data_IF_472136861881
#
_entry.id   IF_472136861881
#
_cell.length_a   1.000
_cell.length_b   1.000
_cell.length_c   1.000
_cell.angle_alpha   90.00
_cell.angle_beta   90.00
_cell.angle_gamma   90.00
#
_symmetry.space_group_name_H-M   'P 1'
#
loop_
_entity.id
_entity.type
_entity.pdbx_description
1 polymer ?
#
# COMPACT_ATOMS: atom_id res chain seq x y z
N UNK A 1 46.92 4.95 11.11
CA UNK A 1 45.62 4.87 11.50
C UNK A 1 44.35 5.49 11.09
N UNK A 2 43.41 4.38 10.76
CA UNK A 2 42.38 4.41 9.92
C UNK A 2 41.12 5.04 10.70
N UNK A 3 40.95 6.10 10.37
CA UNK A 3 39.38 6.31 10.76
C UNK A 3 38.89 5.61 10.72
N UNK A 4 37.59 4.70 11.32
CA UNK A 4 36.16 4.30 11.79
C UNK A 4 35.35 5.43 11.55
N UNK A 5 34.96 5.83 10.96
CA UNK A 5 33.66 6.87 10.79
C UNK A 5 32.28 5.65 11.11
N UNK A 6 31.54 5.92 11.99
CA UNK A 6 30.56 4.95 12.03
C UNK A 6 29.59 5.84 11.39
N UNK A 7 28.77 4.60 10.37
CA UNK A 7 28.21 4.36 9.51
C UNK A 7 26.75 4.90 10.49
N UNK A 8 25.93 5.57 11.30
CA UNK A 8 25.04 6.20 12.07
C UNK A 8 24.00 5.22 10.71
N UNK A 9 23.92 4.18 10.44
CA UNK A 9 22.18 3.30 10.16
C UNK A 9 21.08 4.36 11.57
N UNK A 10 20.82 4.91 11.03
CA UNK A 10 19.46 5.99 11.60
C UNK A 10 18.45 4.41 11.73
N UNK A 11 18.66 3.25 12.60
CA UNK A 11 17.62 2.66 13.38
C UNK A 11 16.57 3.76 14.18
N UNK A 12 15.73 4.03 13.22
CA UNK A 12 14.14 4.66 13.49
C UNK A 12 13.33 3.48 13.40
N UNK A 13 13.17 2.14 13.85
CA UNK A 13 12.41 0.82 14.05
C UNK A 13 11.73 0.72 15.63
N UNK A 14 10.96 1.71 16.01
CA UNK A 14 9.97 1.39 16.81
C UNK A 14 8.27 2.15 16.38
N UNK A 15 8.42 1.60 15.15
CA UNK A 15 6.43 1.61 15.27
C UNK A 15 5.93 0.72 15.86
N UNK A 16 6.77 -0.01 17.08
CA UNK A 16 5.50 -1.32 17.22
C UNK A 16 4.41 -0.74 17.41
N UNK A 17 3.51 -0.73 16.42
CA UNK A 17 1.61 -0.30 17.19
C UNK A 17 0.91 -0.96 15.86
N UNK A 18 0.24 -1.66 15.65
CA UNK A 18 -0.86 -2.14 14.68
C UNK A 18 -1.17 -0.64 14.02
N UNK A 19 -0.97 -0.51 12.98
CA UNK A 19 -2.22 0.85 12.14
C UNK A 19 -1.88 -0.27 10.78
N UNK A 20 -3.25 -1.31 10.74
CA UNK A 20 -4.08 -1.51 9.51
C UNK A 20 -5.11 -0.30 9.59
N UNK A 21 -4.82 0.84 10.02
CA UNK A 21 -4.93 1.79 9.59
C UNK A 21 -5.49 2.49 8.37
N UNK A 22 -6.57 3.22 7.96
CA UNK A 22 -6.72 4.26 6.71
C UNK A 22 -5.39 4.98 6.89
N UNK A 23 -4.38 4.78 5.55
CA UNK A 23 -3.38 5.43 5.94
C UNK A 23 -3.48 6.92 5.35
N UNK A 24 -2.82 7.97 5.83
CA UNK A 24 -2.96 9.02 5.11
C UNK A 24 -2.24 9.11 3.40
N UNK A 25 -1.55 9.73 2.18
CA UNK A 25 -1.30 9.27 1.42
C UNK A 25 -0.42 10.52 1.20
N UNK A 26 1.15 9.46 1.32
CA UNK A 26 2.55 9.73 1.28
C UNK A 26 3.52 9.26 -0.38
N UNK A 27 4.22 9.90 -0.44
CA UNK A 27 4.74 9.32 -1.42
C UNK A 27 5.07 7.95 -1.08
N UNK A 28 6.02 7.05 -0.07
CA UNK A 28 6.24 6.22 0.07
C UNK A 28 4.98 5.02 0.28
N UNK A 29 3.54 5.55 0.61
CA UNK A 29 2.66 4.63 0.40
C UNK A 29 2.15 4.81 -0.93
N UNK A 30 2.24 6.26 -1.82
CA UNK A 30 1.78 5.96 -3.20
C UNK A 30 2.59 4.95 -3.99
N UNK A 31 3.91 4.98 -4.09
CA UNK A 31 4.57 4.06 -4.77
C UNK A 31 4.75 2.73 -3.85
N UNK A 32 4.31 2.42 -2.98
CA UNK A 32 3.94 1.02 -2.25
C UNK A 32 2.65 0.69 -2.86
N UNK A 33 1.36 1.59 -2.83
CA UNK A 33 0.27 0.58 -4.02
C UNK A 33 0.68 0.76 -5.22
N UNK A 34 1.75 1.15 -6.20
CA UNK A 34 1.78 0.32 -7.12
C UNK A 34 2.62 -0.84 -7.19
N UNK A 35 3.31 -1.50 -6.53
CA UNK A 35 4.21 -2.52 -6.16
C UNK A 35 3.78 -3.75 -5.18
N UNK A 36 2.86 -3.30 -4.54
CA UNK A 36 2.96 -4.13 -3.48
C UNK A 36 1.18 -3.71 -2.91
N UNK A 37 0.28 -3.73 -3.78
CA UNK A 37 -1.02 -3.31 -3.19
C UNK A 37 -1.69 -4.24 -2.44
N UNK A 38 -2.22 -4.38 -1.45
CA UNK A 38 -2.90 -5.11 -0.49
C UNK A 38 -4.71 -5.40 -0.73
N UNK A 39 -4.91 -5.33 -1.96
CA UNK A 39 -6.52 -5.32 -2.33
C UNK A 39 -6.61 -6.62 -2.95
N UNK A 40 -6.32 -7.79 -1.79
CA UNK A 40 -6.62 -9.08 -1.96
C UNK A 40 -8.01 -9.34 -2.55
N UNK A 41 -9.32 -8.55 -2.60
CA UNK A 41 -9.77 -9.33 -2.62
C UNK A 41 -10.39 -8.96 -4.50
N UNK A 42 -9.63 -8.49 -4.97
CA UNK A 42 -9.44 -8.49 -6.41
C UNK A 42 -8.81 -9.87 -6.97
N UNK A 43 -9.71 -10.10 -8.12
CA UNK A 43 -9.70 -11.63 -9.08
C UNK A 43 -9.86 -11.13 -10.49
N UNK A 44 -9.46 -11.94 -11.28
CA UNK A 44 -9.41 -11.45 -13.24
C UNK A 44 -10.42 -12.51 -12.99
N UNK A 45 -10.76 -13.84 -12.67
CA UNK A 45 -11.73 -14.01 -13.13
C UNK A 45 -13.30 -14.57 -12.22
N UNK A 46 -14.27 -14.82 -12.87
CA UNK A 46 -15.70 -15.19 -12.29
C UNK A 46 -15.78 -14.31 -10.93
N UNK A 47 -17.39 -14.32 -10.25
CA UNK A 47 -17.82 -13.56 -9.68
C UNK A 47 -17.82 -14.40 -8.15
N UNK A 48 -16.51 -13.61 -7.40
CA UNK A 48 -16.80 -14.08 -5.97
C UNK A 48 -17.96 -13.78 -5.00
N UNK A 49 -18.11 -14.91 -4.05
CA UNK A 49 -19.21 -14.15 -2.95
C UNK A 49 -18.77 -13.96 -2.17
N UNK A 50 -17.38 -14.82 -1.53
CA UNK A 50 -16.79 -14.97 -0.60
C UNK A 50 -14.86 -14.95 -0.40
N UNK A 51 -14.09 -13.95 -0.12
CA UNK A 51 -12.75 -14.30 -0.19
C UNK A 51 -11.94 -14.47 1.50
N UNK A 52 -11.32 -15.59 1.48
CA UNK A 52 -11.08 -15.82 3.09
C UNK A 52 -9.34 -15.36 2.73
N UNK A 53 -8.54 -14.33 3.31
CA UNK A 53 -7.15 -14.20 3.20
C UNK A 53 -6.53 -14.56 4.31
N UNK A 54 -5.35 -15.13 4.18
CA UNK A 54 -4.68 -15.06 5.78
C UNK A 54 -3.18 -14.35 5.11
N UNK A 55 -2.92 -13.07 5.56
CA UNK A 55 -1.65 -12.83 5.16
C UNK A 55 -0.53 -12.89 6.39
N UNK A 56 0.28 -13.59 5.92
CA UNK A 56 1.71 -13.60 7.13
C UNK A 56 2.79 -13.15 6.56
N UNK A 57 2.95 -11.86 7.16
CA UNK A 57 4.25 -11.10 7.52
C UNK A 57 5.29 -11.65 8.13
N UNK A 58 6.77 -11.82 7.59
CA UNK A 58 7.76 -11.53 8.38
C UNK A 58 8.50 -10.58 8.43
N UNK A 59 8.44 -9.90 9.73
CA UNK A 59 9.18 -8.62 9.77
C UNK A 59 10.79 -9.05 9.87
N UNK A 60 11.60 -7.85 9.61
CA UNK A 60 13.09 -8.27 9.70
C UNK A 60 13.61 -8.31 11.36
N UNK A 61 12.49 -7.93 12.27
CA UNK A 61 12.86 -7.92 13.89
C UNK A 61 12.62 -9.37 14.12
N UNK A 62 12.48 -10.83 13.47
CA UNK A 62 11.65 -11.89 14.11
C UNK A 62 10.54 -11.87 14.41
N UNK A 63 9.35 -10.81 14.12
CA UNK A 63 7.87 -11.00 14.65
C UNK A 63 7.14 -11.53 13.08
N UNK A 64 6.63 -12.57 13.20
CA UNK A 64 5.52 -12.88 12.48
C UNK A 64 4.39 -12.34 12.63
N UNK A 65 3.57 -11.26 11.66
CA UNK A 65 1.96 -11.14 11.93
C UNK A 65 1.28 -12.00 11.08
N UNK A 66 0.13 -12.50 11.74
CA UNK A 66 -0.56 -13.34 10.74
C UNK A 66 -2.21 -12.53 10.81
N UNK A 67 -2.46 -11.98 10.15
CA UNK A 67 -4.09 -11.05 9.89
C UNK A 67 -5.05 -12.02 9.06
N UNK A 68 -6.14 -12.96 9.69
CA UNK A 68 -7.17 -13.59 8.54
C UNK A 68 -8.10 -12.10 7.97
N UNK A 69 -8.59 -11.69 7.06
CA UNK A 69 -9.48 -11.17 6.19
C UNK A 69 -10.11 -11.69 5.52
N UNK A 70 -11.72 -11.40 5.59
CA UNK A 70 -13.01 -12.14 5.56
C UNK A 70 -12.98 -11.01 4.59
N UNK A 71 -13.64 -11.00 3.16
CA UNK A 71 -14.01 -10.24 2.26
C UNK A 71 -15.56 -10.94 1.93
N UNK A 72 -16.56 -10.32 1.84
CA UNK A 72 -18.03 -10.68 2.13
C UNK A 72 -18.62 -10.03 0.43
N UNK A 73 -19.21 -10.24 -0.70
CA UNK A 73 -19.61 -9.81 -1.92
C UNK A 73 -21.03 -9.81 -1.80
N UNK A 74 -21.65 -8.46 -0.58
CA UNK A 74 -22.80 -8.00 -0.94
C UNK A 74 -23.61 -7.64 -2.39
N UNK A 75 -22.87 -7.11 -2.99
CA UNK A 75 -22.63 -6.79 -4.54
C UNK A 75 -21.88 -7.02 -5.24
N UNK A 76 -21.54 -7.13 -6.58
CA UNK A 76 -20.24 -7.07 -7.69
C UNK A 76 -19.52 -5.49 -7.20
N UNK A 77 -20.39 -4.52 -6.70
CA UNK A 77 -19.38 -3.56 -6.38
C UNK A 77 -19.39 -3.30 -4.91
N UNK A 78 -19.75 -4.02 -4.22
CA UNK A 78 -19.84 -3.19 -2.19
C UNK A 78 -19.65 -4.94 -1.79
N UNK A 79 -18.25 -4.44 -0.81
CA UNK A 79 -17.96 -5.57 -0.34
C UNK A 79 -17.89 -5.45 1.35
N UNK A 80 -18.56 -6.20 2.13
CA UNK A 80 -18.22 -6.00 3.52
C UNK A 80 -17.00 -6.94 4.37
N UNK A 81 -15.66 -5.93 4.79
CA UNK A 81 -14.68 -6.80 5.41
C UNK A 81 -14.43 -7.07 6.75
N UNK A 82 -14.15 -8.27 6.96
CA UNK A 82 -13.48 -8.41 8.57
C UNK A 82 -12.69 -8.93 8.53
N UNK A 83 -11.85 -7.94 9.71
CA UNK A 83 -10.32 -8.33 9.83
C UNK A 83 -9.54 -8.88 11.29
N UNK A 84 -9.46 -9.95 11.33
CA UNK A 84 -8.99 -10.16 12.67
C UNK A 84 -7.33 -10.67 12.97
N UNK A 85 -6.82 -10.09 14.11
CA UNK A 85 -5.81 -10.51 14.02
C UNK A 85 -5.61 -11.36 15.24
N UNK A 86 -4.84 -12.48 15.75
CA UNK A 86 -4.91 -13.42 16.07
C UNK A 86 -6.11 -13.88 16.94
N UNK A 87 -6.60 -14.56 15.98
CA UNK A 87 -8.70 -14.47 16.19
C UNK A 87 -8.92 -13.21 16.81
N UNK A 88 -8.43 -12.38 17.07
CA UNK A 88 -9.61 -11.00 17.67
C UNK A 88 -9.88 -10.00 16.54
N UNK A 89 -11.46 -9.75 16.39
CA UNK A 89 -11.93 -8.91 15.40
C UNK A 89 -11.21 -7.60 15.71
N UNK A 90 -10.45 -7.02 14.75
CA UNK A 90 -9.72 -5.61 14.62
C UNK A 90 -10.48 -4.84 13.92
N UNK A 91 -11.13 -4.84 12.83
CA UNK A 91 -11.44 -3.94 12.37
C UNK A 91 -13.07 -4.47 11.18
N UNK A 92 -14.44 -3.74 11.33
CA UNK A 92 -15.00 -3.84 10.14
C UNK A 92 -15.52 -2.93 9.18
N UNK A 93 -15.11 -3.31 8.08
CA UNK A 93 -15.16 -2.40 6.79
C UNK A 93 -16.40 -2.46 5.81
N UNK A 94 -16.22 -1.34 5.66
CA UNK A 94 -17.60 -1.49 3.77
C UNK A 94 -16.85 -0.84 3.04
N UNK A 95 -16.59 -1.41 2.09
CA UNK A 95 -15.96 -0.22 0.65
C UNK A 95 -16.89 -0.86 -0.64
N UNK A 96 -17.11 0.30 -1.40
CA UNK A 96 -17.81 -0.03 -2.56
C UNK A 96 -17.35 0.62 -3.86
N UNK A 97 -17.03 0.08 -4.82
CA UNK A 97 -16.18 0.01 -5.62
C UNK A 97 -16.40 0.59 -7.19
N UNK A 98 -15.95 1.44 -8.04
CA UNK A 98 -16.12 1.86 -9.19
C UNK A 98 -15.95 0.40 -10.16
N UNK A 99 -16.56 0.54 -11.62
CA UNK A 99 -16.46 -0.30 -12.61
C UNK A 99 -15.26 -0.61 -12.83
N UNK A 100 -14.20 -0.26 -12.60
CA UNK A 100 -12.73 -0.42 -12.40
C UNK A 100 -11.97 -0.94 -11.41
N UNK A 101 -12.72 -1.71 -10.42
CA UNK A 101 -12.61 -2.24 -8.82
C UNK A 101 -11.88 -1.58 -8.06
N UNK A 102 -11.82 0.24 -8.61
CA UNK A 102 -11.42 1.02 -7.33
C UNK A 102 -12.30 0.91 -6.75
N UNK A 103 -11.93 1.37 -4.88
CA UNK A 103 -12.51 2.04 -3.77
C UNK A 103 -13.16 3.12 -4.24
N UNK A 104 -14.67 3.69 -4.13
CA UNK A 104 -14.73 5.01 -4.11
C UNK A 104 -15.31 5.50 -3.17
N UNK A 105 -15.49 4.67 -2.07
CA UNK A 105 -16.42 4.81 -0.53
C UNK A 105 -15.36 3.68 0.33
N UNK A 106 -15.24 3.83 1.51
CA UNK A 106 -14.39 3.12 2.45
C UNK A 106 -15.56 3.82 4.25
N UNK A 107 -15.81 2.79 4.48
CA UNK A 107 -16.37 2.89 6.34
C UNK A 107 -15.65 1.93 6.77
N UNK A 108 -14.77 2.43 7.77
CA UNK A 108 -13.95 1.58 8.83
C UNK A 108 -14.65 1.47 10.10
N UNK A 109 -14.75 0.37 11.00
CA UNK A 109 -14.63 0.34 12.23
C UNK A 109 -13.84 0.03 12.62
N UNK A 110 -12.45 0.65 13.24
CA UNK A 110 -11.35 0.11 13.43
C UNK A 110 -11.24 0.05 15.00
N UNK A 111 -10.60 -0.92 16.04
CA UNK A 111 -10.17 -1.10 17.00
C UNK A 111 -8.73 -0.46 17.47
N UNK A 112 -8.75 0.16 18.09
CA UNK A 112 -7.37 0.68 18.31
C UNK A 112 -7.01 0.52 19.70
N UNK A 113 -5.65 -0.21 19.87
CA UNK A 113 -4.84 -0.86 21.27
C UNK A 113 -5.59 0.04 22.56
N UNK A 114 -6.23 0.67 22.62
CA UNK A 114 -6.97 1.16 23.88
C UNK A 114 -8.44 0.29 24.00
N UNK A 115 -8.83 -0.67 23.10
CA UNK A 115 -9.63 -1.34 22.67
C UNK A 115 -11.23 0.06 22.63
N UNK A 116 -11.01 0.83 22.19
CA UNK A 116 -11.61 1.98 21.61
C UNK A 116 -12.13 1.71 20.17
N UNK A 117 -13.19 1.50 19.38
CA UNK A 117 -13.79 1.79 18.34
C UNK A 117 -13.61 2.93 17.50
N UNK A 118 -13.48 3.46 16.19
CA UNK A 118 -13.21 4.94 15.71
C UNK A 118 -13.32 4.35 14.36
N UNK A 119 -15.07 5.38 13.98
CA UNK A 119 -15.36 4.97 13.15
C UNK A 119 -14.47 6.03 12.04
N UNK A 120 -14.34 5.86 10.77
CA UNK A 120 -13.67 6.13 9.72
C UNK A 120 -14.26 6.50 8.00
N UNK A 121 -14.62 7.52 7.99
CA UNK A 121 -15.52 7.87 6.19
C UNK A 121 -14.28 8.39 5.62
N UNK A 122 -14.20 7.71 4.25
CA UNK A 122 -13.40 8.15 3.46
C UNK A 122 -14.22 8.27 2.09
N UNK A 123 -14.15 9.11 1.05
CA UNK A 123 -14.99 9.04 -0.07
C UNK A 123 -13.12 9.47 -0.84
N UNK A 124 -13.14 8.37 -2.12
CA UNK A 124 -12.11 8.24 -3.27
C UNK A 124 -12.72 8.74 -4.89
N UNK A 125 -12.23 9.90 -5.50
CA UNK A 125 -12.31 10.66 -6.49
C UNK A 125 -11.25 10.21 -7.48
N UNK A 126 -11.10 9.44 -8.64
CA UNK A 126 -9.86 9.45 -9.41
C UNK A 126 -10.77 10.27 -10.98
N UNK A 127 -9.42 10.93 -11.41
CA UNK A 127 -9.76 11.55 -12.74
C UNK A 127 -8.09 11.20 -13.27
N UNK A 128 -7.91 11.45 -14.58
CA UNK A 128 -6.65 11.75 -14.97
C UNK A 128 -5.55 11.84 -14.47
N UNK A 129 -4.75 11.26 -14.17
CA UNK A 129 -3.85 11.46 -13.58
C UNK A 129 -3.70 12.03 -12.11
N UNK A 130 -4.92 12.03 -11.54
CA UNK A 130 -4.75 12.79 -10.15
C UNK A 130 -5.69 11.70 -9.29
N UNK A 131 -6.05 11.51 -8.17
CA UNK A 131 -6.72 11.13 -7.11
C UNK A 131 -6.73 11.74 -6.00
N UNK A 132 -8.44 11.94 -5.56
CA UNK A 132 -8.65 12.39 -4.93
C UNK A 132 -8.96 12.05 -3.56
N UNK A 133 -8.42 12.17 -2.30
CA UNK A 133 -9.17 11.54 -1.10
C UNK A 133 -10.13 12.34 0.02
N UNK A 134 -10.72 12.15 0.38
CA UNK A 134 -11.48 13.27 1.07
C UNK A 134 -12.33 12.60 2.80
N UNK A 135 -11.68 12.84 3.68
CA UNK A 135 -12.06 12.28 4.98
C UNK A 135 -13.27 13.17 5.81
N UNK A 136 -14.14 12.41 5.80
CA UNK A 136 -15.72 13.13 6.84
C UNK A 136 -16.10 12.70 8.12
N UNK A 137 -16.23 13.81 8.70
CA UNK A 137 -16.23 13.57 9.32
C UNK A 137 -18.22 13.00 9.72
N UNK A 138 -18.62 12.87 11.12
CA UNK A 138 -19.71 12.33 11.71
C UNK A 138 -20.69 13.07 11.12
N UNK A 139 -21.04 14.49 10.81
CA UNK A 139 -21.88 15.60 10.15
C UNK A 139 -22.16 15.49 9.21
N UNK A 140 -21.28 14.22 8.04
CA UNK A 140 -20.98 13.83 6.72
C UNK A 140 -20.28 15.46 6.18
N UNK A 141 -19.12 16.05 6.50
CA UNK A 141 -18.44 16.90 6.57
C UNK A 141 -17.14 16.54 5.82
N UNK A 142 -16.93 17.44 4.98
CA UNK A 142 -15.07 16.76 4.32
C UNK A 142 -14.46 17.72 5.36
N UNK A 143 -13.98 17.07 6.18
CA UNK A 143 -12.46 17.66 7.18
C UNK A 143 -11.00 18.24 6.45
N UNK A 144 -11.05 17.00 5.75
CA UNK A 144 -9.44 16.60 5.38
C UNK A 144 -9.15 16.29 3.93
N UNK A 145 -8.72 16.20 3.37
CA UNK A 145 -8.78 16.23 1.38
C UNK A 145 -7.68 16.41 1.10
N UNK A 146 -6.62 15.01 0.72
CA UNK A 146 -6.08 14.30 0.22
C UNK A 146 -5.80 14.75 -1.64
N UNK A 147 -4.90 15.35 -2.58
CA UNK A 147 -4.72 14.99 -3.80
C UNK A 147 -3.07 14.99 -4.07
N UNK A 148 -3.28 13.55 -4.79
CA UNK A 148 -2.15 12.92 -5.22
C UNK A 148 -2.44 13.04 -7.26
N UNK A 149 -1.27 13.79 -7.72
CA UNK A 149 -0.80 13.97 -8.96
C UNK A 149 0.56 13.19 -9.51
N UNK A 150 -0.10 12.64 -10.42
CA UNK A 150 0.70 11.60 -10.88
C UNK A 150 1.47 12.22 -12.69
N UNK A 151 2.28 12.00 -12.87
CA UNK A 151 3.40 12.11 -14.08
C UNK A 151 2.72 10.63 -15.05
N UNK A 152 2.81 11.06 -16.20
CA UNK A 152 3.10 10.17 -17.71
C UNK A 152 3.12 8.74 -17.51
N UNK A 153 3.89 8.22 -16.37
CA UNK A 153 4.30 6.78 -15.80
C UNK A 153 3.38 6.52 -14.84
N UNK A 154 2.59 7.53 -14.01
CA UNK A 154 1.64 6.82 -12.80
C UNK A 154 2.33 6.76 -11.75
N UNK A 155 3.84 7.62 -11.87
CA UNK A 155 4.40 8.15 -10.81
C UNK A 155 3.77 9.15 -10.06
N UNK A 156 4.05 9.64 -8.57
CA UNK A 156 3.46 10.68 -7.79
C UNK A 156 4.12 11.66 -7.95
N UNK A 157 3.62 13.24 -7.93
CA UNK A 157 4.63 13.90 -8.31
C UNK A 157 4.56 15.35 -7.60
N UNK A 158 3.53 14.84 -6.91
CA UNK A 158 2.90 16.12 -6.00
C UNK A 158 1.24 15.18 -5.06
N UNK A 159 1.80 15.87 -3.92
CA UNK A 159 0.79 15.46 -2.94
C UNK A 159 0.43 16.57 -1.79
N UNK A 160 -0.93 16.92 -2.29
CA UNK A 160 -1.29 18.03 -1.56
C UNK A 160 -2.39 17.63 -0.16
N UNK A 161 -2.07 18.08 1.17
CA UNK A 161 -3.18 17.72 2.15
C UNK A 161 -3.65 19.19 2.83
N UNK A 162 -4.83 19.05 2.72
CA UNK A 162 -5.36 20.50 2.84
C UNK A 162 -6.99 20.46 3.95
N UNK A 163 -6.58 20.67 5.14
CA UNK A 163 -7.14 20.81 6.68
C UNK A 163 -8.51 21.60 5.94
N UNK A 164 -10.30 21.38 6.01
CA UNK A 164 -10.84 21.90 5.26
C UNK A 164 -11.40 22.91 6.18
N UNK A 165 -11.46 23.96 5.79
CA UNK A 165 -11.61 25.38 6.27
C UNK A 165 -11.13 25.74 7.16
N UNK A 166 -9.73 25.69 6.70
CA UNK A 166 -8.65 26.55 6.88
C UNK A 166 -7.93 26.73 5.56
N UNK A 167 -7.08 27.49 5.72
CA UNK A 167 -6.07 28.03 4.42
C UNK A 167 -4.37 27.25 4.52
N UNK A 168 -4.90 26.00 5.38
CA UNK A 168 -3.33 25.04 5.82
C UNK A 168 -3.55 24.02 4.64
N UNK A 169 -2.59 24.23 4.16
CA UNK A 169 -2.29 22.97 3.01
C UNK A 169 -0.61 22.47 3.11
N UNK A 170 0.10 21.61 3.46
CA UNK A 170 1.13 20.89 3.29
C UNK A 170 1.32 20.04 2.31
N UNK A 171 2.32 20.05 1.67
CA UNK A 171 2.42 19.66 0.51
C UNK A 171 4.10 18.52 0.08
N UNK A 172 3.92 17.54 -0.45
CA UNK A 172 5.02 17.26 -1.19
C UNK A 172 5.45 17.02 -2.60
N UNK A 173 6.40 17.16 -3.30
CA UNK A 173 6.69 17.76 -4.67
C UNK A 173 7.94 16.18 -4.68
N UNK A 174 7.67 15.80 -5.99
CA UNK A 174 9.08 14.41 -6.61
C UNK A 174 9.26 14.87 -7.99
N UNK A 175 10.38 15.26 -7.95
CA UNK A 175 11.12 15.27 -9.14
C UNK A 175 12.35 14.03 -9.74
N UNK A 176 11.68 13.77 -10.89
CA UNK A 176 12.33 12.64 -11.12
C UNK A 176 13.33 13.10 -12.32
N UNK A 177 14.26 12.50 -12.40
CA UNK A 177 15.34 12.61 -13.03
C UNK A 177 15.59 10.93 -13.88
N UNK A 178 14.37 10.78 -14.77
CA UNK A 178 14.07 9.33 -15.08
C UNK A 178 15.36 9.18 -16.17
N UNK A 179 16.72 9.55 -16.51
CA UNK A 179 17.45 9.42 -17.34
C UNK A 179 18.54 8.61 -16.57
N UNK A 180 18.87 9.58 -15.15
CA UNK A 180 19.62 9.18 -14.63
C UNK A 180 18.79 8.15 -13.09
N UNK A 181 17.58 7.64 -13.47
CA UNK A 181 17.35 7.26 -12.42
C UNK A 181 17.33 6.98 -10.69
N UNK A 182 17.19 9.05 -10.59
CA UNK A 182 17.02 9.52 -9.65
C UNK A 182 15.67 10.51 -9.42
N UNK A 183 15.77 10.83 -7.86
CA UNK A 183 14.40 11.29 -7.59
C UNK A 183 14.82 12.21 -6.14
N UNK A 184 14.05 13.37 -6.45
CA UNK A 184 14.39 14.19 -4.86
C UNK A 184 12.70 14.37 -4.93
N UNK A 185 12.65 14.24 -2.92
CA UNK A 185 11.62 14.79 -2.46
C UNK A 185 11.94 15.59 -1.89
N UNK A 186 11.06 16.64 -2.07
CA UNK A 186 10.91 17.65 -1.55
C UNK A 186 9.46 17.65 -0.15
N UNK A 187 9.48 18.32 1.36
CA UNK A 187 8.86 18.27 2.21
C UNK A 187 7.87 19.89 2.40
N UNK A 188 6.73 20.16 2.00
CA UNK A 188 6.75 21.33 2.55
C UNK A 188 5.78 21.30 3.73
N UNK A 189 5.52 22.23 4.87
CA UNK A 189 5.00 22.56 5.93
C UNK A 189 3.57 23.45 5.57
N UNK A 190 2.59 23.50 6.63
CA UNK A 190 1.43 23.99 6.48
C UNK A 190 1.62 25.86 6.11
N UNK A 191 2.77 26.07 6.27
CA UNK A 191 3.98 27.48 6.10
C UNK A 191 4.40 27.97 4.95
N UNK A 192 4.54 26.72 3.85
CA UNK A 192 4.92 26.61 2.33
C UNK A 192 6.30 26.56 3.10
N UNK A 193 7.32 26.13 3.78
CA UNK A 193 8.44 26.10 4.38
C UNK A 193 8.88 24.30 4.14
N UNK A 194 9.56 24.73 3.71
CA UNK A 194 10.93 23.16 3.42
C UNK A 194 11.37 22.43 4.63
N UNK A 195 11.02 21.82 5.14
CA UNK A 195 11.07 20.78 6.59
C UNK A 195 12.18 19.74 5.89
N UNK A 196 11.92 19.17 4.63
CA UNK A 196 13.04 18.00 4.28
C UNK A 196 12.99 17.58 2.93
N UNK A 197 14.82 17.24 2.53
CA UNK A 197 14.94 17.42 1.29
C UNK A 197 15.57 15.65 1.46
N UNK A 198 15.21 14.87 0.13
CA UNK A 198 15.40 13.37 0.43
C UNK A 198 15.65 12.78 -0.65
N UNK A 199 16.92 12.69 -1.01
CA UNK A 199 17.50 12.10 -2.58
C UNK A 199 17.78 10.25 -2.55
N UNK A 200 17.11 9.99 -3.98
CA UNK A 200 17.10 8.35 -3.55
C UNK A 200 17.44 7.82 -5.34
N UNK A 201 17.15 6.53 -5.18
CA UNK A 201 17.16 5.68 -6.71
C UNK A 201 15.86 5.55 -6.98
N UNK A 202 15.52 5.89 -8.28
CA UNK A 202 14.28 4.57 -8.24
C UNK A 202 14.37 3.97 -10.08
N UNK A 203 13.35 2.74 -9.74
CA UNK A 203 13.34 1.75 -11.41
C UNK A 203 12.41 2.38 -11.72
N UNK A 204 12.38 2.72 -13.05
CA UNK A 204 10.88 2.67 -13.76
C UNK A 204 10.64 1.24 -14.63
N UNK A 205 11.94 0.46 -14.81
CA UNK A 205 11.78 -0.91 -15.46
C UNK A 205 11.78 -1.96 -13.97
N UNK A 206 10.87 -1.39 -13.05
CA UNK A 206 11.28 -2.60 -11.64
C UNK A 206 10.78 -3.52 -11.86
N UNK A 207 9.57 -4.36 -12.37
CA UNK A 207 9.01 -5.35 -13.30
C UNK A 207 9.90 -6.00 -14.22
N UNK A 208 10.51 -7.00 -13.68
CA UNK A 208 11.53 -7.73 -14.44
C UNK A 208 11.18 -8.65 -15.77
N UNK A 209 9.94 -9.62 -14.44
CA UNK A 209 9.69 -11.02 -15.58
C UNK A 209 8.52 -11.02 -14.91
N UNK A 210 7.08 -11.34 -15.87
CA UNK A 210 5.83 -11.75 -15.47
C UNK A 210 5.87 -13.20 -15.96
N UNK A 211 4.69 -13.93 -15.32
CA UNK A 211 4.34 -15.44 -15.76
C UNK A 211 3.27 -15.36 -16.79
N UNK A 212 2.56 -16.04 -17.33
CA UNK A 212 1.75 -16.34 -18.48
C UNK A 212 0.42 -15.83 -17.93
N UNK A 213 -0.23 -15.86 -16.56
CA UNK A 213 -1.43 -14.90 -16.22
C UNK A 213 -1.15 -13.18 -16.28
N UNK A 214 0.28 -12.86 -16.50
CA UNK A 214 0.64 -11.58 -16.60
C UNK A 214 1.11 -10.70 -15.00
N UNK A 215 1.45 -11.72 -14.30
CA UNK A 215 1.46 -11.52 -12.72
C UNK A 215 2.68 -11.28 -12.86
N UNK A 216 3.66 -9.98 -12.16
CA UNK A 216 4.89 -10.05 -12.01
C UNK A 216 5.89 -11.46 -11.12
N UNK A 217 6.57 -11.65 -11.78
CA UNK A 217 7.48 -12.98 -11.10
C UNK A 217 8.61 -12.50 -10.40
N UNK A 218 9.06 -11.76 -10.93
CA UNK A 218 10.68 -10.88 -10.54
C UNK A 218 10.34 -9.35 -10.74
N UNK A 219 11.12 -8.88 -9.37
CA UNK A 219 10.89 -7.53 -9.82
C UNK A 219 12.09 -6.75 -8.88
N UNK A 220 12.56 -5.76 -9.14
CA UNK A 220 13.31 -4.69 -8.40
C UNK A 220 12.41 -4.47 -7.20
N UNK A 221 12.86 -4.04 -5.82
CA UNK A 221 12.21 -2.78 -5.58
C UNK A 221 12.93 -1.34 -5.87
N UNK A 222 11.19 -0.58 -6.13
CA UNK A 222 11.30 0.57 -7.08
C UNK A 222 11.97 1.66 -6.60
N UNK A 223 12.20 1.66 -5.26
CA UNK A 223 13.25 2.65 -4.81
C UNK A 223 14.73 2.17 -4.73
N UNK A 224 15.25 1.12 -5.16
CA UNK A 224 16.34 0.48 -4.84
C UNK A 224 17.37 1.35 -5.99
N UNK A 225 18.49 1.30 -5.22
CA UNK A 225 19.84 1.17 -6.11
C UNK A 225 19.65 0.17 -7.44
N UNK A 226 19.90 -0.36 -8.65
CA UNK A 226 19.65 -0.85 -9.64
C UNK A 226 21.43 -1.32 -9.48
N UNK A 227 22.24 -0.90 -9.10
CA UNK A 227 23.60 -1.79 -8.44
C UNK A 227 24.08 -2.25 -7.52
N UNK A 228 22.89 -2.41 -6.91
CA UNK A 228 22.55 -2.78 -5.41
C UNK A 228 21.45 -3.53 -4.63
N UNK A 229 21.06 -4.18 -5.73
CA UNK A 229 19.28 -4.78 -6.12
C UNK A 229 19.22 -5.52 -4.78
N UNK A 230 18.31 -4.54 -4.02
CA UNK A 230 17.38 -5.89 -3.37
C UNK A 230 15.58 -5.89 -4.01
N UNK A 231 16.14 -7.42 -4.29
CA UNK A 231 14.84 -7.85 -6.04
C UNK A 231 13.82 -9.10 -5.01
N UNK A 232 13.36 -8.87 -5.32
CA UNK A 232 11.61 -9.61 -5.18
C UNK A 232 11.20 -10.69 -6.09
N UNK A 233 11.60 -11.98 -5.75
CA UNK A 233 10.61 -12.89 -6.30
C UNK A 233 9.39 -13.93 -5.63
N UNK A 234 8.24 -13.54 -6.58
CA UNK A 234 6.97 -13.53 -6.41
C UNK A 234 6.53 -14.60 -7.12
N UNK A 235 6.09 -15.59 -6.00
CA UNK A 235 5.61 -17.18 -6.45
C UNK A 235 4.59 -16.98 -6.20
N UNK A 236 3.62 -17.94 -6.96
CA UNK A 236 1.86 -17.74 -7.26
C UNK A 236 1.53 -19.15 -7.76
N UNK A 237 0.62 -19.95 -6.57
CA UNK A 237 -0.33 -21.18 -7.64
C UNK A 237 -1.69 -20.12 -7.48
N UNK A 238 -2.65 -20.77 -8.34
CA UNK A 238 -3.63 -20.45 -8.81
C UNK A 238 -4.70 -21.56 -8.49
N UNK A 239 -6.01 -20.89 -8.74
CA UNK A 239 -7.33 -22.15 -9.09
C UNK A 239 -7.55 -22.43 -10.56
N UNK A 240 -8.66 -22.91 -10.90
CA UNK A 240 -9.14 -23.91 -11.88
C UNK A 240 -9.53 -22.08 -12.66
N UNK A 241 -10.02 -20.83 -12.23
CA UNK A 241 -10.45 -20.01 -12.92
C UNK A 241 -9.41 -18.61 -13.13
N UNK A 242 -8.08 -19.27 -12.53
CA UNK A 242 -7.01 -18.56 -13.00
C UNK A 242 -6.73 -17.60 -12.46
N UNK A 243 -7.39 -17.57 -10.91
CA UNK A 243 -7.06 -16.17 -9.99
C UNK A 243 -5.81 -16.94 -8.84
N UNK A 244 -5.29 -16.26 -8.29
CA UNK A 244 -3.94 -16.84 -7.51
C UNK A 244 -4.26 -17.28 -6.43
N UNK A 245 -4.38 -17.93 -5.63
CA UNK A 245 -4.70 -18.88 -4.30
C UNK A 245 -3.54 -19.02 -3.27
N UNK A 246 -2.04 -19.06 -3.17
CA UNK A 246 -1.37 -18.63 -2.89
C UNK A 246 0.22 -17.74 -3.70
N UNK A 247 0.23 -16.77 -2.64
CA UNK A 247 1.13 -15.96 -3.30
C UNK A 247 2.45 -16.23 -2.11
N UNK A 248 3.68 -15.94 -2.76
CA UNK A 248 4.77 -15.93 -1.52
C UNK A 248 5.77 -14.94 -2.33
N UNK A 249 6.56 -13.69 -1.44
CA UNK A 249 7.11 -12.80 -1.39
C UNK A 249 8.64 -13.38 -1.23
N UNK A 250 9.05 -13.65 -1.80
CA UNK A 250 10.95 -13.88 -1.16
C UNK A 250 11.76 -12.70 -1.38
N UNK A 251 12.36 -12.03 -0.94
CA UNK A 251 13.51 -11.02 -0.72
C UNK A 251 14.95 -11.62 -0.56
N UNK A 252 15.94 -11.37 -2.24
CA UNK A 252 16.62 -11.46 -2.64
C UNK A 252 17.88 -10.43 -2.45
N UNK A 253 18.31 -10.67 -1.20
CA UNK A 253 19.76 -9.46 -1.28
C UNK A 253 21.05 -9.61 -1.37
N UNK A 254 21.40 -8.33 -1.82
CA UNK A 254 22.56 -8.67 -3.02
C UNK A 254 23.81 -9.39 -2.48
N UNK A 255 24.13 -9.81 -1.70
CA UNK A 255 24.75 -11.19 -1.59
C UNK A 255 24.42 -12.17 -1.67
N UNK A 256 23.16 -12.27 -2.30
CA UNK A 256 22.67 -13.92 -2.61
C UNK A 256 21.54 -14.40 -1.68
N UNK A 257 21.50 -14.12 -0.17
CA UNK A 257 21.00 -14.38 0.62
C UNK A 257 19.23 -14.17 0.52
N UNK A 258 18.22 -15.49 0.96
CA UNK A 258 17.33 -15.11 0.73
C UNK A 258 16.31 -15.66 2.06
N UNK A 259 15.23 -14.10 1.65
CA UNK A 259 14.21 -14.28 2.91
C UNK A 259 13.10 -14.10 2.56
N UNK A 260 12.13 -14.63 3.35
CA UNK A 260 10.28 -14.84 3.14
C UNK A 260 10.07 -13.62 3.64
N UNK A 261 9.56 -12.75 2.88
CA UNK A 261 8.96 -11.47 3.68
C UNK A 261 7.22 -11.65 3.79
N UNK A 262 6.80 -12.67 3.25
CA UNK A 262 5.22 -12.46 2.86
C UNK A 262 4.80 -13.63 2.38
N UNK A 263 3.69 -14.93 3.55
CA UNK A 263 2.88 -15.77 2.30
C UNK A 263 1.29 -15.19 2.14
N UNK A 264 0.73 -14.82 1.51
CA UNK A 264 -0.58 -15.05 1.45
C UNK A 264 -1.46 -15.98 1.03
N UNK A 265 -2.51 -16.88 1.63
CA UNK A 265 -3.27 -17.83 1.00
C UNK A 265 -4.67 -17.25 0.61
N UNK A 266 -5.47 -17.26 0.10
CA UNK A 266 -6.43 -17.28 -0.39
C UNK A 266 -7.64 -18.31 -0.54
N UNK A 267 -8.80 -18.25 0.31
CA UNK A 267 -9.90 -19.11 -0.39
C UNK A 267 -10.23 -18.50 -1.18
N UNK A 268 -11.19 -18.80 -2.16
CA UNK A 268 -12.18 -17.94 -3.17
C UNK A 268 -13.43 -18.77 -3.28
N UNK A 269 -14.77 -18.19 -2.77
CA UNK A 269 -15.70 -19.14 -2.80
C UNK A 269 -16.47 -18.16 -4.08
N UNK A 270 -16.94 -18.80 -5.43
CA UNK A 270 -17.94 -17.92 -6.39
C UNK A 270 -19.16 -18.46 -6.38
N UNK A 271 -20.20 -17.40 -6.44
CA UNK A 271 -21.52 -17.35 -7.16
C UNK A 271 -21.91 -18.68 -7.84
N UNK A 272 -22.22 -19.54 -7.93
CA UNK A 272 -23.01 -20.48 -8.94
C UNK A 272 -23.61 -19.89 -9.95
#
# INVERSE_FOLDING_TARGET
>A
MKKITPFILLILSIQIFSQSQEIEPTFYSEISEIVSSKDYFKVKFGNPETIIVLDTTFAYSSKILTEKIVYDFKTKNRIEIEKFKQSELSAKELIDLDSKNRIINYKGNIKYNSGKWYETLVKYEYKKKKKIKKKINDAGEVYLKYIVFYDKLNFPIKIESTIVGTEDTRMQVVNYDYKNSKFTLMEFNYQGKLENETKGNFNQKYIVKTNKMNDPTEMYWILTDIKEPYFHELNYKYDSNGNWIEFIKVLRKPNGEKETLQKVFREINYKN
#
